data_IF_480963045065
#
_entry.id   IF_480963045065
#
_cell.length_a   1.000
_cell.length_b   1.000
_cell.length_c   1.000
_cell.angle_alpha   90.00
_cell.angle_beta   90.00
_cell.angle_gamma   90.00
#
_symmetry.space_group_name_H-M   'P 1'
#
loop_
_entity.id
_entity.type
_entity.pdbx_description
1 polymer ?
#
# COMPACT_ATOMS: atom_id res chain seq x y z
N UNK A 1 -9.08 -8.19 -43.66
CA UNK A 1 -10.00 -7.32 -43.42
C UNK A 1 -9.51 -7.09 -41.70
N UNK A 2 -9.16 -6.31 -41.02
CA UNK A 2 -9.21 -6.31 -39.22
C UNK A 2 -10.69 -5.92 -39.18
N UNK A 3 -11.32 -6.11 -38.40
CA UNK A 3 -12.41 -5.80 -37.88
C UNK A 3 -12.42 -6.07 -36.32
N UNK A 4 -12.95 -4.84 -35.54
CA UNK A 4 -13.29 -4.74 -34.54
C UNK A 4 -13.69 -5.98 -33.34
N UNK A 5 -13.92 -6.90 -33.10
CA UNK A 5 -15.16 -7.70 -32.18
C UNK A 5 -15.36 -6.51 -30.94
N UNK A 6 -16.96 -6.40 -31.21
CA UNK A 6 -17.39 -5.88 -29.87
C UNK A 6 -17.21 -6.66 -28.80
N UNK A 7 -16.41 -6.38 -27.29
CA UNK A 7 -16.88 -7.00 -26.32
C UNK A 7 -17.50 -7.60 -25.76
N UNK A 8 -17.88 -8.70 -24.86
CA UNK A 8 -19.15 -9.43 -24.52
C UNK A 8 -18.42 -10.05 -22.68
N UNK A 9 -19.06 -8.95 -22.21
CA UNK A 9 -18.47 -9.38 -20.79
C UNK A 9 -20.04 -9.86 -19.79
N UNK A 10 -19.56 -10.66 -19.03
CA UNK A 10 -21.16 -10.64 -17.59
C UNK A 10 -20.65 -11.05 -15.87
N UNK A 11 -21.29 -10.13 -15.10
CA UNK A 11 -21.45 -10.13 -13.87
C UNK A 11 -21.87 -11.83 -13.69
N UNK A 12 -21.10 -12.82 -12.58
CA UNK A 12 -21.74 -13.93 -12.02
C UNK A 12 -21.79 -13.80 -10.46
N UNK A 13 -22.45 -13.22 -9.98
CA UNK A 13 -22.99 -12.98 -8.31
C UNK A 13 -23.87 -14.10 -7.47
N UNK A 14 -23.61 -13.90 -6.38
CA UNK A 14 -24.56 -15.06 -5.75
C UNK A 14 -25.36 -14.16 -4.46
N UNK A 15 -25.86 -13.27 -4.81
CA UNK A 15 -26.71 -12.52 -3.82
C UNK A 15 -27.99 -13.03 -3.97
N UNK A 16 -29.16 -12.66 -2.12
CA UNK A 16 -30.03 -13.51 -2.12
C UNK A 16 -31.07 -13.48 -2.97
N UNK A 17 -31.51 -14.31 -3.62
CA UNK A 17 -32.64 -14.32 -4.58
C UNK A 17 -34.07 -13.47 -3.93
N UNK A 18 -34.76 -12.74 -4.99
CA UNK A 18 -36.04 -12.31 -4.05
C UNK A 18 -36.98 -13.36 -4.00
N UNK A 19 -37.90 -13.24 -3.29
CA UNK A 19 -38.94 -13.55 -2.71
C UNK A 19 -40.38 -13.38 -3.22
N UNK A 20 -41.00 -14.33 -2.70
CA UNK A 20 -42.82 -13.41 -3.40
C UNK A 20 -43.35 -12.49 -2.83
N UNK A 21 -42.91 -12.02 -1.43
CA UNK A 21 -43.39 -11.12 -1.05
C UNK A 21 -42.32 -9.98 -0.44
N UNK A 22 -40.96 -10.54 -0.88
CA UNK A 22 -40.02 -9.88 -0.41
C UNK A 22 -38.87 -9.25 -1.69
N UNK A 23 -38.61 -8.21 -2.34
CA UNK A 23 -36.88 -8.42 -3.19
C UNK A 23 -36.18 -8.59 -2.58
N UNK A 24 -34.96 -8.72 -3.39
CA UNK A 24 -33.88 -9.23 -3.22
C UNK A 24 -32.82 -7.63 -2.45
N UNK A 25 -32.53 -7.96 -1.11
CA UNK A 25 -32.05 -6.58 -0.37
C UNK A 25 -30.70 -6.56 -0.05
N UNK A 26 -29.52 -5.60 -0.66
CA UNK A 26 -28.30 -5.84 -0.80
C UNK A 26 -27.60 -5.43 0.68
N UNK A 27 -26.75 -5.91 1.20
CA UNK A 27 -26.04 -5.33 2.21
C UNK A 27 -25.35 -4.41 1.78
N UNK A 28 -24.62 -3.65 2.34
CA UNK A 28 -23.64 -2.59 1.96
C UNK A 28 -22.42 -3.43 1.31
N UNK A 29 -22.03 -4.57 2.08
CA UNK A 29 -21.15 -5.16 1.10
C UNK A 29 -21.39 -5.97 0.13
N UNK A 30 -22.33 -6.35 -0.42
CA UNK A 30 -22.95 -6.92 -1.60
C UNK A 30 -22.90 -5.71 -2.53
N UNK A 31 -23.36 -4.40 -2.08
CA UNK A 31 -23.08 -3.65 -3.12
C UNK A 31 -22.09 -2.80 -3.67
N UNK A 32 -20.64 -3.00 -2.68
CA UNK A 32 -19.29 -2.76 -2.67
C UNK A 32 -18.38 -4.04 -3.59
N UNK A 33 -18.80 -5.12 -3.41
CA UNK A 33 -18.91 -6.45 -4.46
C UNK A 33 -19.76 -6.11 -5.61
N UNK A 34 -20.77 -5.24 -5.80
CA UNK A 34 -21.18 -5.85 -7.65
C UNK A 34 -20.41 -4.22 -7.93
N UNK A 35 -20.04 -3.03 -7.24
CA UNK A 35 -19.15 -2.33 -7.97
C UNK A 35 -17.94 -2.63 -8.20
N UNK A 36 -17.13 -3.35 -7.38
CA UNK A 36 -15.80 -3.98 -7.53
C UNK A 36 -15.78 -5.03 -9.10
N UNK A 37 -17.17 -5.73 -9.17
CA UNK A 37 -17.03 -6.53 -10.40
C UNK A 37 -17.30 -5.61 -11.37
N UNK A 38 -18.13 -4.38 -11.22
CA UNK A 38 -19.17 -3.84 -12.65
C UNK A 38 -17.45 -3.03 -13.17
N UNK A 39 -16.45 -2.99 -12.34
CA UNK A 39 -15.49 -2.12 -12.42
C UNK A 39 -14.89 -3.22 -13.83
N UNK A 40 -14.12 -4.30 -13.47
CA UNK A 40 -13.93 -5.79 -14.26
C UNK A 40 -15.10 -5.16 -15.48
N UNK A 41 -16.01 -5.54 -15.33
CA UNK A 41 -16.67 -5.51 -16.79
C UNK A 41 -16.65 -4.20 -17.39
N UNK A 42 -16.64 -2.74 -16.68
CA UNK A 42 -16.20 -1.63 -17.71
C UNK A 42 -14.55 -1.64 -18.18
N UNK A 43 -14.15 -2.31 -17.92
CA UNK A 43 -12.63 -2.45 -18.55
C UNK A 43 -12.69 -3.22 -20.04
N UNK A 44 -13.59 -4.58 -19.40
CA UNK A 44 -13.58 -5.41 -20.42
C UNK A 44 -14.18 -4.83 -21.85
N UNK A 45 -15.40 -4.47 -21.47
CA UNK A 45 -16.47 -3.38 -22.36
C UNK A 45 -15.37 -1.76 -23.21
N UNK A 46 -14.60 -1.47 -22.25
CA UNK A 46 -14.19 -0.39 -22.77
C UNK A 46 -13.20 -0.14 -23.51
N UNK A 47 -12.39 -1.40 -23.71
CA UNK A 47 -11.20 -1.60 -24.30
C UNK A 47 -11.00 -1.37 -25.50
N UNK A 48 -10.02 -1.04 -26.12
CA UNK A 48 -9.87 -0.95 -27.64
C UNK A 48 -8.37 -0.83 -27.98
N UNK A 49 -8.00 -1.79 -27.28
CA UNK A 49 -6.92 -2.83 -27.28
C UNK A 49 -6.82 -3.62 -28.89
N UNK A 50 -5.53 -3.36 -29.38
CA UNK A 50 -5.22 -3.91 -31.39
C UNK A 50 -5.42 -5.18 -30.71
N UNK A 51 -5.05 -6.36 -30.02
CA UNK A 51 -4.77 -7.58 -29.66
C UNK A 51 -5.45 -8.25 -28.49
N UNK A 52 -5.97 -9.20 -28.63
CA UNK A 52 -6.74 -9.77 -28.06
C UNK A 52 -6.20 -10.62 -26.78
N UNK A 53 -5.17 -10.64 -26.74
CA UNK A 53 -3.86 -11.05 -25.64
C UNK A 53 -3.99 -9.60 -24.57
N UNK A 54 -4.13 -8.21 -25.17
CA UNK A 54 -4.26 -7.56 -24.68
C UNK A 54 -5.52 -6.70 -23.71
N UNK A 55 -6.68 -7.29 -24.77
CA UNK A 55 -8.00 -6.45 -24.70
C UNK A 55 -8.21 -6.88 -23.26
N UNK A 56 -9.14 -5.71 -22.77
CA UNK A 56 -10.16 -5.87 -21.06
C UNK A 56 -9.09 -6.26 -20.27
N UNK A 57 -9.38 -6.93 -19.34
CA UNK A 57 -9.28 -7.32 -17.90
C UNK A 57 -7.28 -8.11 -18.24
N UNK A 58 -6.81 -8.42 -19.19
CA UNK A 58 -5.57 -8.65 -19.60
C UNK A 58 -4.41 -7.90 -19.48
N UNK A 59 -4.25 -7.54 -18.17
CA UNK A 59 -3.41 -6.26 -17.35
C UNK A 59 -2.62 -7.10 -16.99
N UNK A 60 -1.56 -6.39 -16.49
CA UNK A 60 -0.41 -6.82 -15.01
C UNK A 60 -1.27 -7.03 -13.93
N UNK A 61 -0.73 -8.43 -13.24
CA UNK A 61 -1.89 -9.44 -12.27
C UNK A 61 -1.74 -8.05 -11.19
N UNK A 62 -1.00 -7.35 -11.05
CA UNK A 62 -0.85 -6.95 -9.78
C UNK A 62 -1.64 -5.18 -9.82
N UNK A 63 -1.69 -4.91 -11.30
CA UNK A 63 -2.77 -3.91 -11.30
C UNK A 63 -4.42 -3.86 -12.24
N UNK A 64 -4.74 -5.78 -12.65
CA UNK A 64 -6.09 -5.93 -12.65
C UNK A 64 -7.37 -5.34 -11.52
N UNK A 65 -6.72 -5.40 -10.36
CA UNK A 65 -7.83 -5.13 -9.32
C UNK A 65 -7.83 -3.67 -9.24
N UNK A 66 -7.00 -2.61 -9.69
CA UNK A 66 -6.75 -1.38 -9.26
C UNK A 66 -8.02 -0.57 -10.13
N UNK A 67 -8.75 -0.69 -11.39
CA UNK A 67 -10.08 -0.47 -12.11
C UNK A 67 -11.34 -0.82 -11.12
N UNK A 68 -10.98 -2.02 -10.65
CA UNK A 68 -11.94 -2.31 -9.68
C UNK A 68 -12.18 -1.36 -8.05
N UNK A 69 -11.45 -2.11 -7.65
CA UNK A 69 -11.13 -1.13 -6.59
C UNK A 69 -11.24 0.31 -6.35
N UNK A 70 -10.89 0.78 -7.44
CA UNK A 70 -11.16 2.30 -7.55
C UNK A 70 -12.75 3.06 -7.73
N UNK A 71 -13.34 1.94 -8.52
CA UNK A 71 -15.15 1.97 -8.44
C UNK A 71 -15.84 1.53 -7.14
N UNK A 72 -15.18 0.73 -6.00
CA UNK A 72 -15.68 0.21 -4.72
C UNK A 72 -15.68 1.71 -4.42
N UNK A 73 -15.09 2.76 -4.23
CA UNK A 73 -14.59 4.36 -3.37
C UNK A 73 -16.36 5.40 -3.57
N UNK A 74 -17.18 4.57 -4.81
CA UNK A 74 -18.28 5.32 -5.18
C UNK A 74 -19.49 4.98 -4.16
N UNK A 75 -19.23 3.64 -3.28
CA UNK A 75 -20.56 3.64 -3.01
C UNK A 75 -20.42 3.63 -1.68
N UNK A 76 -18.92 4.66 -1.05
CA UNK A 76 -18.73 5.07 0.26
C UNK A 76 -19.18 6.44 -0.02
N UNK A 77 -19.24 6.95 -0.95
CA UNK A 77 -20.30 9.00 -1.14
C UNK A 77 -21.72 9.08 -0.60
N UNK A 78 -21.99 9.93 -0.14
CA UNK A 78 -23.45 10.48 0.01
C UNK A 78 -24.36 10.62 -1.14
N UNK A 79 -23.61 11.35 -2.23
CA UNK A 79 -24.49 11.52 -3.12
C UNK A 79 -24.76 10.22 -4.06
N UNK A 80 -23.79 9.62 -3.83
CA UNK A 80 -24.04 7.72 -4.44
C UNK A 80 -24.90 7.18 -3.58
N UNK A 81 -24.16 7.15 -2.63
CA UNK A 81 -25.49 6.29 -1.54
C UNK A 81 -27.45 7.16 -1.72
N UNK A 82 -27.48 8.43 -1.69
CA UNK A 82 -28.76 8.38 -2.50
C UNK A 82 -29.16 8.43 -3.78
N UNK A 83 -28.65 8.36 -4.37
CA UNK A 83 -29.24 6.96 -5.69
C UNK A 83 -29.34 5.73 -5.73
N UNK A 84 -28.64 5.53 -5.01
CA UNK A 84 -28.57 3.75 -4.57
C UNK A 84 -29.52 3.38 -3.88
N UNK A 85 -29.84 4.22 -2.83
CA UNK A 85 -30.71 3.67 -1.97
C UNK A 85 -32.15 4.36 -2.02
N UNK A 86 -33.66 3.42 -1.21
CA UNK A 86 -34.53 3.74 -1.29
C UNK A 86 -35.31 2.74 -0.14
N UNK A 87 -36.42 3.07 0.48
CA UNK A 87 -36.64 1.79 1.45
C UNK A 87 -37.57 0.90 0.24
N UNK A 88 -37.83 -0.63 0.21
CA UNK A 88 -38.09 -1.06 -0.51
C UNK A 88 -39.91 -1.22 -0.89
N UNK A 89 -39.72 -0.74 0.13
CA UNK A 89 -41.79 -0.70 -0.02
C UNK A 89 -42.17 0.71 -0.47
N UNK A 90 -41.27 1.33 -0.26
CA UNK A 90 -41.67 3.14 -0.81
C UNK A 90 -40.28 3.58 -1.49
N UNK A 91 -39.68 3.95 -2.24
CA UNK A 91 -38.29 4.40 -2.91
C UNK A 91 -38.46 6.00 -2.32
N UNK A 92 -39.46 6.33 -1.92
CA UNK A 92 -38.91 8.04 -2.25
C UNK A 92 -38.63 8.66 -0.39
N UNK A 93 -38.60 7.06 0.14
CA UNK A 93 -38.23 7.09 1.64
C UNK A 93 -36.91 6.34 1.98
N UNK A 94 -36.11 7.86 1.31
CA UNK A 94 -33.97 7.75 1.26
C UNK A 94 -33.36 7.36 2.42
N UNK A 95 -32.05 6.62 2.81
CA UNK A 95 -31.45 6.63 3.53
C UNK A 95 -31.84 7.59 4.53
N UNK A 96 -31.87 7.79 6.03
CA UNK A 96 -31.95 8.25 6.63
C UNK A 96 -30.73 9.13 7.00
N UNK A 97 -30.32 10.13 6.92
CA UNK A 97 -28.94 10.87 7.55
C UNK A 97 -28.42 10.43 8.63
N UNK A 98 -29.25 9.91 10.00
CA UNK A 98 -28.46 9.44 11.00
C UNK A 98 -27.95 8.12 10.70
N UNK A 99 -28.43 7.00 9.78
CA UNK A 99 -27.94 5.85 9.19
C UNK A 99 -26.96 5.93 8.37
N UNK A 100 -26.73 7.07 6.98
CA UNK A 100 -26.17 7.62 6.86
C UNK A 100 -24.59 8.08 7.25
N UNK A 101 -24.64 8.56 8.23
CA UNK A 101 -23.68 9.19 9.24
C UNK A 101 -22.68 7.79 9.51
N UNK A 102 -23.91 6.73 10.13
CA UNK A 102 -23.46 5.72 10.72
C UNK A 102 -22.68 4.71 10.08
N UNK A 103 -23.25 4.50 9.06
CA UNK A 103 -22.97 3.93 7.25
C UNK A 103 -21.59 4.28 7.04
N UNK A 104 -21.11 5.25 6.60
CA UNK A 104 -19.91 6.30 6.59
C UNK A 104 -18.87 6.21 7.49
N UNK A 105 -19.13 6.68 8.79
CA UNK A 105 -18.17 6.06 9.65
C UNK A 105 -17.61 5.05 9.76
N UNK A 106 -18.65 3.79 9.44
CA UNK A 106 -18.04 2.25 10.32
C UNK A 106 -16.59 1.96 8.68
N UNK A 107 -16.56 2.48 7.65
CA UNK A 107 -15.92 2.50 6.72
C UNK A 107 -14.44 2.32 7.55
N UNK A 108 -13.79 2.88 8.56
CA UNK A 108 -13.04 2.28 9.35
C UNK A 108 -12.83 1.76 10.38
N UNK A 109 -14.14 1.08 10.25
CA UNK A 109 -14.25 0.10 11.44
C UNK A 109 -13.38 -1.09 11.02
N UNK A 110 -12.53 -1.86 12.02
CA UNK A 110 -11.97 -2.66 11.87
C UNK A 110 -10.66 -3.02 10.98
N UNK A 111 -10.06 -1.92 9.98
CA UNK A 111 -9.30 -1.81 9.12
C UNK A 111 -8.21 -2.21 9.44
N UNK A 112 -7.51 -2.40 10.38
CA UNK A 112 -6.60 -2.76 11.07
C UNK A 112 -6.60 -4.18 10.73
N UNK A 113 -7.49 -4.82 10.99
CA UNK A 113 -7.69 -6.25 10.83
C UNK A 113 -7.97 -6.88 9.46
N UNK A 114 -8.69 -6.00 8.87
CA UNK A 114 -9.23 -6.14 7.46
C UNK A 114 -7.87 -6.37 6.85
N UNK A 115 -7.08 -5.22 6.70
CA UNK A 115 -5.26 -5.04 5.59
C UNK A 115 -4.31 -6.24 6.70
N UNK A 116 -4.11 -6.29 8.00
CA UNK A 116 -3.62 -7.50 8.31
C UNK A 116 -3.50 -9.10 7.93
N UNK A 117 -4.98 -9.86 7.40
CA UNK A 117 -5.75 -10.26 7.05
C UNK A 117 -5.06 -10.61 5.58
N UNK A 118 -5.44 -9.42 4.82
CA UNK A 118 -4.21 -9.74 3.57
C UNK A 118 -2.79 -9.48 3.46
N UNK A 119 -2.57 -8.88 4.26
CA UNK A 119 -0.88 -9.31 4.82
C UNK A 119 -0.54 -10.33 4.96
N UNK A 120 -1.31 -11.03 5.74
CA UNK A 120 -1.37 -12.55 6.22
C UNK A 120 -1.50 -13.46 4.48
N UNK A 121 -2.50 -13.29 3.92
CA UNK A 121 -2.77 -14.16 2.60
C UNK A 121 -1.51 -14.20 1.99
N UNK A 122 -1.30 -12.43 1.31
CA UNK A 122 -0.26 -12.32 0.75
C UNK A 122 1.09 -12.90 1.03
N UNK A 123 1.41 -12.82 2.58
CA UNK A 123 2.52 -13.26 2.86
C UNK A 123 2.73 -15.04 2.88
N UNK A 124 1.58 -15.08 3.20
CA UNK A 124 1.54 -17.44 2.86
C UNK A 124 1.51 -17.75 1.40
N UNK A 125 0.35 -17.36 0.50
CA UNK A 125 1.25 -16.97 -0.95
C UNK A 125 2.15 -17.25 -1.90
N UNK A 126 2.87 -16.07 -1.38
CA UNK A 126 4.05 -15.50 -1.40
C UNK A 126 5.15 -16.99 -1.34
N UNK A 127 5.54 -17.11 0.27
CA UNK A 127 5.85 -17.98 1.17
C UNK A 127 5.89 -19.40 0.12
N UNK A 128 4.38 -19.79 0.06
CA UNK A 128 4.37 -20.95 -0.53
C UNK A 128 4.76 -21.15 -2.18
N UNK A 129 4.72 -20.13 -2.69
CA UNK A 129 4.58 -20.26 -4.47
C UNK A 129 6.81 -20.01 -4.54
N UNK A 130 7.52 -19.31 -3.44
CA UNK A 130 8.62 -19.55 -3.73
C UNK A 130 9.66 -20.05 -2.82
N UNK A 131 9.18 -20.66 -1.70
CA UNK A 131 9.92 -21.51 -0.76
C UNK A 131 9.81 -22.85 -0.60
N UNK A 132 8.59 -23.39 -0.99
CA UNK A 132 8.28 -25.13 -0.91
C UNK A 132 8.08 -24.93 0.53
N UNK A 133 7.89 -24.47 1.43
CA UNK A 133 8.15 -25.30 3.11
C UNK A 133 7.16 -26.27 3.51
N UNK A 134 8.23 -27.07 3.90
CA UNK A 134 7.99 -28.25 4.21
C UNK A 134 6.61 -28.49 4.98
N UNK A 135 6.28 -27.83 6.05
CA UNK A 135 5.43 -27.64 6.71
C UNK A 135 4.52 -26.63 6.91
N UNK A 136 3.20 -26.42 6.08
CA UNK A 136 2.12 -25.53 5.69
C UNK A 136 1.74 -24.79 6.75
N UNK A 137 1.34 -25.83 7.51
CA UNK A 137 0.47 -25.77 8.70
C UNK A 137 0.86 -24.89 9.62
N UNK A 138 2.44 -25.52 10.59
CA UNK A 138 2.97 -24.47 10.97
C UNK A 138 3.39 -23.12 10.72
N UNK A 139 3.61 -22.73 9.37
CA UNK A 139 4.17 -21.84 8.70
C UNK A 139 2.51 -20.76 9.00
N UNK A 140 1.27 -21.33 8.21
CA UNK A 140 0.09 -20.44 8.02
C UNK A 140 -0.50 -20.57 9.68
N UNK A 141 -0.54 -21.21 10.57
CA UNK A 141 -0.29 -20.65 12.37
C UNK A 141 0.52 -19.54 12.57
N UNK A 142 1.66 -19.79 12.20
CA UNK A 142 2.93 -18.87 12.37
C UNK A 142 2.90 -17.03 12.25
N UNK A 143 2.22 -17.40 11.14
CA UNK A 143 2.25 -16.10 10.14
C UNK A 143 1.03 -15.18 10.31
N UNK A 144 -0.54 -16.40 10.52
CA UNK A 144 -1.64 -15.55 11.33
C UNK A 144 -1.39 -14.96 12.76
N UNK A 145 -0.73 -15.38 13.66
CA UNK A 145 -0.63 -14.82 14.94
C UNK A 145 0.47 -13.63 14.99
N UNK A 146 1.67 -14.09 13.88
CA UNK A 146 2.64 -12.76 13.62
C UNK A 146 2.00 -11.51 13.02
N UNK A 147 1.31 -11.92 11.88
CA UNK A 147 0.91 -10.60 11.27
C UNK A 147 -0.58 -10.22 11.64
N UNK A 148 -1.39 -10.93 11.95
CA UNK A 148 -2.96 -10.73 13.02
C UNK A 148 -3.39 -10.23 14.24
N UNK A 149 -2.19 -11.08 15.23
CA UNK A 149 -2.18 -11.16 16.20
C UNK A 149 -3.34 -12.09 16.54
N UNK A 150 -3.89 -12.67 15.73
CA UNK A 150 -4.93 -13.65 15.75
C UNK A 150 -4.62 -15.31 15.81
N UNK A 151 -4.38 -16.12 16.57
CA UNK A 151 -4.21 -17.70 16.43
C UNK A 151 -5.30 -18.16 15.08
N UNK A 152 -4.72 -19.20 14.33
CA UNK A 152 -6.09 -20.12 13.78
C UNK A 152 -6.64 -20.98 14.69
N UNK A 153 -8.23 -20.50 15.02
CA UNK A 153 -8.75 -21.65 16.00
C UNK A 153 -8.65 -23.57 15.43
N UNK A 154 -8.87 -23.85 16.27
CA UNK A 154 -8.99 -25.50 15.96
C UNK A 154 -9.95 -25.85 14.95
N UNK A 155 -9.21 -26.51 13.61
CA UNK A 155 -9.47 -26.86 12.25
C UNK A 155 -9.85 -25.48 11.45
N UNK A 156 -9.65 -24.65 11.95
CA UNK A 156 -8.98 -23.31 11.13
C UNK A 156 -8.45 -23.31 9.90
N UNK A 157 -7.23 -23.93 9.85
CA UNK A 157 -6.01 -24.74 8.99
C UNK A 157 -6.74 -25.21 7.52
N UNK A 158 -8.59 -25.52 8.01
CA UNK A 158 -9.15 -25.90 6.36
C UNK A 158 -9.30 -24.75 5.46
N UNK A 159 -9.05 -23.09 6.10
CA UNK A 159 -8.64 -22.44 5.09
C UNK A 159 -7.99 -22.17 4.16
N UNK A 160 -6.71 -23.18 4.19
CA UNK A 160 -5.43 -23.54 2.99
C UNK A 160 -6.31 -24.44 1.84
N UNK A 161 -7.39 -25.03 2.27
CA UNK A 161 -7.89 -26.01 1.26
C UNK A 161 -8.83 -24.75 0.47
N UNK A 162 -9.54 -24.49 1.15
CA UNK A 162 -10.29 -23.29 0.17
C UNK A 162 -10.06 -22.41 -0.18
N UNK A 163 -8.50 -22.11 0.16
CA UNK A 163 -8.08 -20.66 -0.45
C UNK A 163 -7.68 -20.65 -1.92
N UNK A 164 -8.81 -20.56 -2.38
CA UNK A 164 -9.18 -20.75 -4.01
C UNK A 164 -8.22 -19.60 -5.10
N UNK A 165 -7.46 -18.71 -4.33
CA UNK A 165 -6.50 -17.67 -5.03
C UNK A 165 -4.99 -18.33 -5.19
N UNK A 166 -5.36 -19.68 -4.24
CA UNK A 166 -3.50 -20.27 -4.60
C UNK A 166 -3.90 -21.29 -6.13
N UNK A 167 -4.40 -21.21 -6.66
CA UNK A 167 -4.96 -21.70 -8.02
C UNK A 167 -5.43 -20.63 -9.21
N UNK A 168 -4.36 -20.43 -10.21
CA UNK A 168 -4.36 -19.40 -11.16
C UNK A 168 -4.59 -18.03 -10.91
N UNK A 169 -4.33 -17.24 -9.89
CA UNK A 169 -3.79 -16.15 -8.84
C UNK A 169 -2.68 -16.01 -8.10
N UNK A 170 -1.89 -17.53 -7.91
CA UNK A 170 -0.62 -18.65 -6.87
C UNK A 170 0.35 -17.41 -7.50
N UNK A 171 0.84 -17.11 -6.24
CA UNK A 171 1.88 -16.00 -6.61
C UNK A 171 1.71 -14.86 -6.42
N UNK A 172 0.19 -14.45 -6.73
CA UNK A 172 0.09 -12.75 -7.12
C UNK A 172 -0.94 -12.72 -5.86
N UNK A 173 -1.09 -12.81 -5.22
CA UNK A 173 -2.02 -12.15 -3.70
C UNK A 173 -1.99 -11.13 -3.74
N UNK A 174 -0.48 -10.82 -3.52
CA UNK A 174 -0.23 -9.71 -3.11
C UNK A 174 -0.90 -8.36 -3.97
N UNK A 175 -0.96 -8.79 -5.09
CA UNK A 175 -2.08 -7.68 -6.14
C UNK A 175 -2.71 -7.34 -5.49
N UNK A 176 -4.30 -7.54 -4.31
CA UNK A 176 -4.61 -6.83 -4.13
C UNK A 176 -4.23 -5.08 -3.03
N UNK A 177 -3.47 -6.23 -2.69
CA UNK A 177 -3.00 -4.47 -1.43
C UNK A 177 -2.60 -3.39 -2.82
N UNK A 178 -1.23 -4.34 -3.91
CA UNK A 178 -0.62 -3.33 -4.84
C UNK A 178 -1.51 -2.87 -5.30
N UNK A 179 -2.83 -3.35 -5.95
CA UNK A 179 -3.71 -2.77 -7.24
C UNK A 179 -4.41 -1.66 -6.09
N UNK A 180 -4.75 -2.06 -4.75
CA UNK A 180 -5.59 -0.62 -4.17
C UNK A 180 -4.66 0.84 -3.66
N UNK A 181 -3.17 0.52 -3.82
CA UNK A 181 -2.73 1.74 -3.76
C UNK A 181 -2.62 2.67 -5.16
N UNK A 182 -2.92 2.05 -6.04
CA UNK A 182 -3.08 2.26 -7.63
C UNK A 182 -4.41 3.03 -7.57
N UNK A 183 -5.40 2.82 -7.09
CA UNK A 183 -7.05 2.18 -7.28
C UNK A 183 -7.50 4.07 -6.26
N UNK A 184 -7.01 4.22 -5.28
CA UNK A 184 -6.68 4.89 -4.39
C UNK A 184 -5.84 6.60 -5.07
N UNK A 185 -4.45 6.45 -5.58
CA UNK A 185 -3.87 7.25 -6.14
C UNK A 185 -5.02 7.74 -7.24
N UNK A 186 -5.57 7.05 -8.27
CA UNK A 186 -6.46 6.96 -9.43
C UNK A 186 -7.84 7.90 -8.85
N UNK A 187 -8.11 7.18 -7.78
CA UNK A 187 -9.40 7.73 -7.11
C UNK A 187 -9.62 9.31 -6.83
N UNK A 188 -8.17 9.95 -6.20
CA UNK A 188 -7.88 11.41 -5.52
C UNK A 188 -8.48 12.12 -6.55
N UNK A 189 -8.18 11.47 -8.27
CA UNK A 189 -8.50 12.68 -9.37
C UNK A 189 -9.87 12.95 -9.38
N UNK A 190 -10.75 11.82 -8.93
CA UNK A 190 -12.51 12.13 -8.97
C UNK A 190 -12.77 13.04 -7.76
N UNK A 191 -12.15 12.87 -6.62
CA UNK A 191 -12.51 13.70 -5.45
C UNK A 191 -11.98 14.99 -5.55
N UNK A 192 -10.73 15.28 -6.29
CA UNK A 192 -10.25 16.43 -6.62
C UNK A 192 -11.18 17.70 -7.48
N UNK A 193 -12.11 16.59 -8.57
CA UNK A 193 -12.31 17.56 -9.63
C UNK A 193 -14.06 17.00 -9.81
N UNK A 194 -14.30 16.06 -9.02
CA UNK A 194 -15.99 15.62 -8.60
C UNK A 194 -16.19 14.46 -9.35
N UNK A 195 -16.48 13.63 -8.35
CA UNK A 195 -17.29 12.03 -8.57
C UNK A 195 -17.90 11.81 -9.66
N UNK A 196 -18.55 12.73 -10.27
CA UNK A 196 -19.65 12.53 -11.03
C UNK A 196 -18.93 13.64 -12.48
N UNK A 197 -17.54 13.90 -12.44
CA UNK A 197 -17.36 14.88 -13.28
C UNK A 197 -17.44 14.10 -14.92
N UNK A 198 -17.91 13.96 -15.94
CA UNK A 198 -18.13 13.11 -17.52
C UNK A 198 -16.55 13.80 -17.74
N UNK A 199 -15.88 14.73 -17.76
CA UNK A 199 -14.90 14.84 -18.04
C UNK A 199 -13.66 14.16 -17.80
N UNK A 200 -13.56 14.44 -16.54
CA UNK A 200 -12.10 13.07 -15.31
C UNK A 200 -12.93 11.61 -15.94
N UNK A 201 -14.41 11.25 -16.08
CA UNK A 201 -14.24 9.78 -16.46
C UNK A 201 -14.22 9.89 -17.72
N UNK A 202 -13.98 10.72 -18.71
CA UNK A 202 -13.69 10.06 -19.76
C UNK A 202 -11.97 10.14 -20.26
N UNK A 203 -11.07 11.08 -19.27
CA UNK A 203 -9.48 11.06 -19.50
C UNK A 203 -9.35 9.65 -18.56
N UNK A 204 -9.97 9.44 -18.10
CA UNK A 204 -10.03 7.82 -17.08
C UNK A 204 -10.13 7.12 -17.92
N UNK A 205 -11.01 6.87 -18.75
CA UNK A 205 -11.49 5.67 -19.42
C UNK A 205 -10.73 5.68 -20.68
N UNK A 206 -10.22 6.77 -21.22
CA UNK A 206 -9.06 6.96 -22.26
C UNK A 206 -7.45 6.67 -22.31
N UNK A 207 -6.89 6.75 -20.56
CA UNK A 207 -5.99 7.02 -20.40
C UNK A 207 -5.65 5.28 -19.62
N UNK A 208 -6.47 4.62 -18.73
CA UNK A 208 -6.63 3.41 -18.07
C UNK A 208 -6.99 2.77 -19.01
N UNK A 209 -8.20 2.97 -19.52
CA UNK A 209 -9.42 1.26 -19.87
C UNK A 209 -9.34 1.36 -20.85
N UNK A 210 -8.93 1.51 -21.75
CA UNK A 210 -8.89 1.74 -23.55
C UNK A 210 -7.81 0.80 -23.88
N UNK A 211 -6.61 1.50 -23.26
CA UNK A 211 -6.00 0.39 -23.52
C UNK A 211 -5.54 -1.38 -23.19
N UNK A 212 -6.66 -1.51 -22.08
CA UNK A 212 -6.07 -2.81 -21.66
C UNK A 212 -4.81 -3.18 -21.36
N UNK A 213 -4.01 -4.38 -21.57
CA UNK A 213 -2.40 -4.62 -21.43
C UNK A 213 -1.49 -4.33 -22.20
N UNK A 214 -2.49 -3.49 -23.24
CA UNK A 214 -1.34 -2.59 -25.25
C UNK A 214 -0.62 -1.56 -23.92
N UNK A 215 -0.70 -0.75 -23.29
CA UNK A 215 0.04 -0.09 -22.52
C UNK A 215 0.62 -0.05 -21.13
N UNK A 216 2.14 -0.05 -20.82
CA UNK A 216 2.18 0.04 -19.14
C UNK A 216 1.59 0.71 -18.38
N UNK A 217 1.08 0.02 -17.41
CA UNK A 217 -0.04 0.48 -16.68
C UNK A 217 0.64 2.10 -15.64
N UNK A 218 1.85 2.04 -15.23
CA UNK A 218 2.51 3.19 -14.73
C UNK A 218 2.28 4.50 -15.73
N UNK A 219 2.72 3.96 -17.34
CA UNK A 219 1.96 5.39 -18.28
C UNK A 219 0.25 5.74 -18.25
N UNK A 220 -0.50 4.65 -18.14
CA UNK A 220 -1.75 4.75 -17.68
C UNK A 220 -1.80 5.75 -17.06
N UNK A 221 -1.15 5.58 -15.44
CA UNK A 221 -1.76 5.91 -14.40
C UNK A 221 -1.27 7.73 -14.52
N UNK A 222 0.38 7.82 -15.47
CA UNK A 222 0.72 9.03 -15.14
C UNK A 222 -0.22 9.97 -16.11
N UNK A 223 -0.69 9.10 -17.51
CA UNK A 223 -1.49 10.02 -18.09
C UNK A 223 -2.73 10.76 -17.73
N UNK A 224 -3.21 9.93 -17.13
CA UNK A 224 -4.27 10.10 -16.12
C UNK A 224 -4.22 11.38 -15.13
N UNK A 225 -3.37 10.81 -13.95
CA UNK A 225 -3.15 11.86 -13.35
C UNK A 225 -2.00 12.98 -13.15
N UNK A 226 -1.15 13.12 -14.39
CA UNK A 226 -0.16 13.91 -14.18
C UNK A 226 1.04 13.67 -13.39
N UNK A 227 1.32 12.51 -12.63
CA UNK A 227 2.24 12.02 -12.10
C UNK A 227 2.93 10.60 -11.88
N UNK A 228 3.73 9.88 -11.32
CA UNK A 228 4.22 8.91 -10.86
C UNK A 228 3.09 8.32 -9.26
N UNK A 229 2.59 7.24 -9.51
CA UNK A 229 1.55 6.43 -7.72
C UNK A 229 2.35 6.75 -6.66
N UNK A 230 1.73 7.63 -5.58
CA UNK A 230 2.29 7.42 -4.28
C UNK A 230 1.47 6.68 -3.35
N UNK A 231 1.94 6.11 -1.91
CA UNK A 231 0.88 5.25 -1.49
C UNK A 231 0.12 6.52 -0.57
N UNK A 232 0.29 7.59 -0.59
CA UNK A 232 -0.18 8.30 0.68
C UNK A 232 -2.02 8.03 0.34
N UNK A 233 -2.16 8.24 -0.55
CA UNK A 233 -3.87 8.14 -0.73
C UNK A 233 -4.65 7.36 0.12
N UNK A 234 -4.07 6.29 -0.19
CA UNK A 234 -4.09 4.38 0.49
C UNK A 234 -4.07 4.45 2.00
N UNK A 235 -2.73 5.21 2.55
CA UNK A 235 -2.73 5.30 3.98
C UNK A 235 -3.36 6.42 4.69
N UNK A 236 -4.13 7.49 3.98
CA UNK A 236 -5.34 8.26 4.11
C UNK A 236 -6.46 7.31 4.22
N UNK A 237 -6.86 6.36 3.49
CA UNK A 237 -8.06 5.62 3.27
C UNK A 237 -7.53 4.74 4.77
N UNK A 238 -6.89 3.93 4.93
CA UNK A 238 -6.75 3.30 6.18
C UNK A 238 -6.10 3.68 7.79
N UNK A 239 -6.67 4.95 7.58
CA UNK A 239 -6.23 5.95 8.74
C UNK A 239 -5.01 5.76 9.02
N UNK A 240 -3.39 5.91 8.65
CA UNK A 240 -1.92 5.61 8.80
C UNK A 240 -1.53 7.07 8.04
N UNK A 241 -1.99 8.05 7.93
CA UNK A 241 -1.55 9.25 7.53
C UNK A 241 -0.63 9.59 8.41
N UNK A 242 0.42 10.44 7.69
CA UNK A 242 1.67 10.84 8.50
C UNK A 242 2.45 9.94 9.55
N UNK A 243 2.32 8.46 9.38
CA UNK A 243 3.01 7.38 9.28
C UNK A 243 3.81 7.10 8.26
N UNK A 244 3.43 7.50 6.77
CA UNK A 244 4.73 7.78 6.19
C UNK A 244 5.84 8.51 6.38
N UNK A 245 6.65 7.25 6.78
CA UNK A 245 7.98 7.87 6.89
C UNK A 245 8.54 8.64 5.80
N UNK A 246 8.39 9.83 6.02
CA UNK A 246 8.92 10.52 4.80
C UNK A 246 10.70 10.47 5.03
N UNK A 247 11.09 9.23 4.08
CA UNK A 247 12.30 8.97 3.92
C UNK A 247 12.80 10.09 3.07
N UNK A 248 11.46 11.20 2.58
CA UNK A 248 12.66 12.17 1.12
C UNK A 248 12.19 13.63 1.76
N UNK A 249 11.76 14.08 3.08
CA UNK A 249 11.30 15.76 3.69
C UNK A 249 12.17 15.74 4.97
N UNK A 250 13.02 14.59 5.61
CA UNK A 250 13.50 15.01 7.13
C UNK A 250 15.43 15.00 6.98
N UNK A 251 15.85 15.69 7.55
CA UNK A 251 17.39 15.73 7.68
C UNK A 251 18.13 15.01 6.88
N UNK A 252 17.67 13.40 7.34
CA UNK A 252 18.23 12.41 6.91
C UNK A 252 17.92 12.22 5.41
N UNK A 253 16.69 12.21 4.76
CA UNK A 253 16.55 12.46 3.65
C UNK A 253 17.30 13.10 2.61
N UNK A 254 17.61 14.44 3.21
CA UNK A 254 18.55 15.53 2.58
C UNK A 254 19.87 15.25 2.77
N UNK A 255 20.31 14.48 3.48
CA UNK A 255 21.69 13.74 3.72
C UNK A 255 21.73 12.35 2.92
N UNK A 256 20.55 11.76 2.31
CA UNK A 256 21.10 10.68 1.03
C UNK A 256 20.46 11.38 -0.16
N UNK A 257 19.93 12.45 0.28
CA UNK A 257 19.74 13.21 -1.54
C UNK A 257 21.22 13.83 -1.86
N UNK A 258 21.91 14.29 -0.55
CA UNK A 258 22.90 14.76 -0.96
C UNK A 258 24.19 13.95 -1.47
N UNK A 259 24.35 12.24 -0.63
CA UNK A 259 25.36 11.68 -0.49
C UNK A 259 24.73 11.33 -1.87
N UNK A 260 23.66 11.06 -2.81
CA UNK A 260 23.29 10.68 -4.22
C UNK A 260 23.63 11.52 -4.82
N UNK A 261 23.07 13.08 -4.77
CA UNK A 261 23.82 14.02 -5.57
C UNK A 261 25.54 14.21 -5.86
N UNK A 262 26.38 13.90 -4.80
CA UNK A 262 27.73 13.77 -4.76
C UNK A 262 28.49 12.58 -5.07
N UNK A 263 27.31 11.44 -4.95
CA UNK A 263 27.41 9.95 -5.59
C UNK A 263 27.35 9.91 -7.47
N UNK A 264 26.62 11.28 -8.39
CA UNK A 264 27.13 11.25 -9.25
C UNK A 264 28.40 11.74 -9.90
N UNK A 265 29.30 10.49 -9.78
CA UNK A 265 30.47 10.52 -10.52
C UNK A 265 30.74 10.37 -11.52
N UNK A 266 31.02 11.01 -12.39
CA UNK A 266 31.21 10.80 -14.17
C UNK A 266 32.02 9.68 -13.86
N UNK A 267 32.10 8.82 -15.04
CA UNK A 267 32.79 7.43 -15.02
C UNK A 267 34.51 7.81 -14.88
N UNK A 268 35.11 7.43 -13.96
CA UNK A 268 36.77 7.23 -13.91
C UNK A 268 37.02 8.11 -12.75
N UNK A 269 36.36 9.10 -11.80
CA UNK A 269 37.01 9.52 -10.89
C UNK A 269 36.77 8.79 -9.33
N UNK A 270 38.04 8.76 -8.26
CA UNK A 270 37.70 8.30 -7.26
C UNK A 270 37.03 9.29 -6.20
N UNK A 271 36.12 8.17 -5.79
CA UNK A 271 34.82 9.36 -4.59
C UNK A 271 35.89 9.75 -3.67
N UNK A 272 34.96 10.67 -2.95
CA UNK A 272 35.66 11.34 -1.81
C UNK A 272 35.74 10.91 -0.51
N UNK A 273 36.37 10.66 0.20
CA UNK A 273 36.97 9.90 1.52
C UNK A 273 36.28 11.44 2.54
N UNK A 274 35.59 10.83 3.12
CA UNK A 274 35.33 11.28 4.62
C UNK A 274 36.20 10.84 5.54
N UNK A 275 36.67 12.01 6.23
CA UNK A 275 37.56 11.79 7.36
C UNK A 275 37.23 11.66 8.68
N UNK A 276 37.60 10.92 9.73
CA UNK A 276 36.53 10.98 10.70
C UNK A 276 35.94 12.25 11.20
N UNK A 277 36.48 13.15 11.15
CA UNK A 277 36.23 14.45 12.05
C UNK A 277 35.00 14.58 10.95
N UNK A 278 34.79 14.45 9.67
CA UNK A 278 33.33 14.48 9.48
C UNK A 278 32.46 13.93 9.41
N UNK A 279 32.50 12.49 9.44
CA UNK A 279 32.05 11.74 10.11
C UNK A 279 31.09 11.84 11.74
N UNK A 280 32.06 12.14 12.69
CA UNK A 280 31.46 12.88 13.85
C UNK A 280 31.16 14.43 13.73
N UNK A 281 31.26 14.82 12.97
CA UNK A 281 30.17 16.36 12.84
C UNK A 281 28.87 16.00 12.83
N UNK A 282 28.57 14.78 11.46
CA UNK A 282 27.80 13.92 10.83
C UNK A 282 26.98 13.41 12.25
N UNK A 283 27.79 12.47 13.01
CA UNK A 283 27.07 11.72 14.13
C UNK A 283 26.41 13.24 15.25
N UNK A 284 27.25 14.09 15.50
CA UNK A 284 26.81 15.33 16.64
C UNK A 284 25.61 16.15 15.84
N UNK A 285 25.73 16.06 14.97
CA UNK A 285 24.62 17.16 13.64
C UNK A 285 23.58 15.98 14.14
N UNK A 286 23.12 14.77 13.97
CA UNK A 286 22.31 13.72 14.46
C UNK A 286 21.88 13.62 15.53
N UNK A 287 22.71 13.63 16.70
CA UNK A 287 22.40 13.93 18.21
C UNK A 287 21.79 15.32 18.60
N UNK A 288 22.23 16.61 17.62
CA UNK A 288 21.36 17.66 17.66
C UNK A 288 20.14 17.96 17.63
N UNK A 289 20.09 17.32 16.37
CA UNK A 289 18.54 17.03 15.35
C UNK A 289 17.55 15.96 16.13
N UNK A 290 17.51 15.37 16.94
CA UNK A 290 17.41 14.22 17.86
C UNK A 290 16.82 14.98 18.80
N UNK A 291 17.67 15.65 19.79
CA UNK A 291 17.42 16.50 21.05
C UNK A 291 16.50 17.71 20.95
N UNK A 292 16.19 18.31 19.74
CA UNK A 292 15.58 19.48 19.09
C UNK A 292 14.20 18.99 19.17
N UNK A 293 13.91 17.10 17.91
CA UNK A 293 12.88 17.33 18.15
C UNK A 293 12.07 16.51 19.39
N UNK A 294 12.74 16.12 20.47
CA UNK A 294 12.57 15.58 21.89
C UNK A 294 11.68 16.37 22.23
N UNK A 295 12.14 18.22 22.68
CA UNK A 295 11.73 19.00 23.13
C UNK A 295 10.88 19.62 22.45
N UNK A 296 10.89 19.80 21.12
CA UNK A 296 9.28 19.54 20.56
C UNK A 296 8.02 19.08 20.73
N UNK A 297 8.45 17.63 20.78
CA UNK A 297 7.37 16.45 21.67
C UNK A 297 6.86 17.01 23.18
N UNK A 298 7.94 17.54 23.66
CA UNK A 298 7.41 17.90 25.19
C UNK A 298 6.65 19.01 25.07
N UNK A 299 6.93 20.45 24.29
CA UNK A 299 6.01 21.17 24.10
C UNK A 299 4.89 21.01 23.94
N UNK A 300 4.82 20.06 23.00
CA UNK A 300 3.11 19.43 22.97
C UNK A 300 2.83 18.66 24.47
N UNK A 301 2.96 18.84 25.01
CA UNK A 301 2.42 17.59 26.32
C UNK A 301 2.53 16.59 26.34
N UNK A 302 3.38 15.86 25.59
CA UNK A 302 4.10 14.30 25.87
C UNK A 302 5.04 14.33 26.69
N UNK A 303 4.66 13.45 27.40
CA UNK A 303 5.43 13.03 28.99
C UNK A 303 6.52 12.08 28.54
N UNK A 304 7.70 12.34 28.32
CA UNK A 304 8.49 11.67 27.86
C UNK A 304 10.45 11.95 28.23
N UNK A 305 11.01 11.27 29.06
CA UNK A 305 12.15 11.41 29.19
C UNK A 305 13.17 11.20 28.05
N UNK A 306 14.26 12.06 27.27
CA UNK A 306 14.83 11.50 26.49
C UNK A 306 15.53 10.49 26.19
N UNK A 307 15.62 9.61 27.26
CA UNK A 307 16.42 7.89 27.48
C UNK A 307 15.70 7.30 27.45
N UNK A 308 13.81 7.38 27.54
CA UNK A 308 13.12 6.71 27.52
C UNK A 308 12.47 6.51 25.89
N UNK A 309 12.73 8.44 24.89
CA UNK A 309 12.55 8.05 23.93
C UNK A 309 13.65 7.10 23.04
N UNK A 310 14.84 6.88 23.74
CA UNK A 310 15.87 5.98 23.25
C UNK A 310 15.51 4.87 23.19
N UNK A 311 15.04 4.25 24.58
CA UNK A 311 14.74 2.97 24.36
C UNK A 311 13.87 2.38 23.10
N UNK A 312 12.92 3.53 23.33
CA UNK A 312 11.73 2.78 22.15
C UNK A 312 12.18 3.44 20.82
N UNK A 313 12.64 4.02 20.32
CA UNK A 313 13.87 3.91 19.04
C UNK A 313 14.67 3.61 18.82
N UNK A 314 15.84 2.79 20.06
CA UNK A 314 16.54 1.90 19.85
C UNK A 314 15.93 0.45 19.43
N UNK A 315 14.81 0.04 20.26
CA UNK A 315 14.14 -1.31 19.94
C UNK A 315 13.16 -1.36 18.17
N UNK A 316 13.38 -0.10 17.85
CA UNK A 316 12.29 0.15 16.31
C UNK A 316 13.73 0.53 15.56
N UNK A 317 15.15 1.50 15.43
CA UNK A 317 15.81 2.05 14.87
C UNK A 317 17.54 1.87 14.44
N UNK A 318 17.40 -0.11 15.35
CA UNK A 318 18.27 -1.12 14.77
C UNK A 318 16.75 -1.69 13.64
N UNK A 319 16.62 -0.56 12.73
CA UNK A 319 15.34 -1.78 12.15
C UNK A 319 15.90 -2.12 11.09
N UNK A 320 15.48 -3.10 10.59
CA UNK A 320 15.67 -4.51 9.48
C UNK A 320 16.16 -3.36 8.67
N UNK A 321 15.63 -2.69 8.46
CA UNK A 321 15.98 -1.59 7.03
C UNK A 321 17.02 -0.82 7.59
N UNK A 322 17.54 -0.73 8.72
CA UNK A 322 18.79 0.35 8.06
C UNK A 322 19.98 -1.21 8.18
N UNK A 323 19.70 -2.11 8.96
CA UNK A 323 20.49 -3.19 8.24
C UNK A 323 20.74 -3.82 6.93
N UNK A 324 19.50 -3.66 6.29
CA UNK A 324 19.33 -4.29 5.10
C UNK A 324 20.05 -3.02 4.04
N UNK A 325 19.65 -1.87 5.10
CA UNK A 325 20.56 -0.72 3.78
C UNK A 325 21.99 -0.78 4.10
N UNK A 326 22.39 -1.64 4.80
CA UNK A 326 24.14 -1.79 4.99
C UNK A 326 24.18 -3.06 4.36
N UNK A 327 23.83 -3.91 4.17
CA UNK A 327 23.48 -5.25 3.67
C UNK A 327 23.39 -5.27 2.03
N UNK A 328 22.45 -4.62 1.82
CA UNK A 328 21.35 -4.61 -0.03
C UNK A 328 22.53 -3.60 -0.78
N UNK A 329 22.88 -2.59 -0.19
CA UNK A 329 23.13 -1.72 -1.07
C UNK A 329 25.19 -1.60 -1.13
N UNK A 330 25.63 -2.52 -0.23
CA UNK A 330 27.06 -2.93 -0.64
C UNK A 330 27.64 -1.57 0.14
N UNK A 331 27.03 -0.88 1.08
CA UNK A 331 27.67 0.18 2.33
C UNK A 331 28.57 -0.25 2.92
N UNK A 332 27.78 -1.80 3.78
CA UNK A 332 29.25 -2.15 4.38
C UNK A 332 30.37 -2.84 3.39
N UNK A 333 30.48 -3.34 2.26
CA UNK A 333 31.55 -3.38 1.41
C UNK A 333 32.32 -2.23 1.03
N UNK A 334 32.03 -1.32 1.13
CA UNK A 334 32.17 0.21 0.61
C UNK A 334 33.29 0.86 2.24
N UNK A 335 32.37 0.70 2.92
CA UNK A 335 33.29 0.85 4.23
C UNK A 335 34.54 0.13 4.57
N UNK A 336 34.39 -1.09 4.56
CA UNK A 336 35.71 -1.59 4.44
C UNK A 336 36.41 -1.39 3.71
N UNK A 337 36.25 -1.69 2.46
CA UNK A 337 37.30 -0.96 1.30
C UNK A 337 37.79 -0.03 1.29
N UNK A 338 37.23 0.97 2.07
CA UNK A 338 37.73 3.10 2.25
C UNK A 338 38.34 2.62 3.92
N UNK A 339 37.96 2.22 4.87
CA UNK A 339 38.83 1.91 5.84
C UNK A 339 39.49 0.81 5.95
N UNK A 340 39.80 -0.08 5.27
CA UNK A 340 40.83 -1.37 5.33
C UNK A 340 40.52 -2.09 6.79
N UNK A 341 39.75 -2.08 7.61
CA UNK A 341 38.91 -2.60 8.47
C UNK A 341 37.95 -3.59 8.14
N UNK A 342 37.80 -4.82 9.18
CA UNK A 342 36.69 -6.06 8.51
C UNK A 342 35.76 -5.48 10.11
N UNK A 343 34.36 -4.31 9.41
CA UNK A 343 33.65 -4.10 9.56
C UNK A 343 32.54 -5.10 10.00
N UNK A 344 31.50 -5.21 10.96
CA UNK A 344 30.57 -6.00 11.12
C UNK A 344 29.02 -4.92 11.31
N UNK A 345 28.47 -4.98 11.04
CA UNK A 345 27.03 -4.29 11.40
C UNK A 345 26.65 -4.26 12.96
N UNK A 346 26.71 -5.01 14.04
CA UNK A 346 27.12 -4.54 15.13
C UNK A 346 28.44 -3.95 15.64
N UNK A 347 29.24 -3.97 15.16
CA UNK A 347 30.80 -2.98 15.01
C UNK A 347 30.47 -1.76 15.03
N UNK A 348 29.36 -1.55 13.20
CA UNK A 348 29.48 0.24 13.15
C UNK A 348 28.03 0.43 14.11
N UNK A 349 26.92 0.12 14.34
CA UNK A 349 26.73 0.41 15.12
C UNK A 349 27.01 0.44 16.97
N UNK A 350 27.68 0.11 17.16
CA UNK A 350 28.59 0.12 18.13
C UNK A 350 29.00 1.48 18.50
N UNK A 351 29.99 1.87 17.04
CA UNK A 351 30.83 2.80 17.25
C UNK A 351 29.63 4.46 16.89
N UNK A 352 28.87 4.01 16.29
CA UNK A 352 27.98 5.50 16.05
C UNK A 352 27.30 5.92 16.95
N UNK A 353 26.42 4.20 17.50
CA UNK A 353 25.45 4.41 18.58
C UNK A 353 26.73 4.89 19.65
N UNK A 354 27.32 4.80 19.89
CA UNK A 354 28.17 4.79 21.17
C UNK A 354 28.88 5.95 21.59
N UNK A 355 29.13 6.70 20.57
CA UNK A 355 29.16 8.27 20.67
C UNK A 355 28.02 9.08 20.80
N UNK A 356 26.60 8.67 20.17
CA UNK A 356 25.69 9.31 20.62
C UNK A 356 25.03 8.81 21.39
N UNK A 357 25.56 8.18 22.31
CA UNK A 357 24.87 6.98 23.50
C UNK A 357 25.85 8.32 24.92
N UNK A 358 26.96 8.77 24.53
CA UNK A 358 28.19 9.42 25.63
C UNK A 358 27.40 10.99 25.32
N UNK A 359 26.81 11.46 24.29
CA UNK A 359 26.53 12.72 23.77
C UNK A 359 25.05 13.49 24.48
N UNK A 360 24.05 12.07 24.86
CA UNK A 360 22.66 12.06 25.38
C UNK A 360 22.80 11.84 26.74
N UNK A 361 23.94 11.15 27.45
CA UNK A 361 24.14 10.88 29.14
C UNK A 361 24.99 11.94 29.59
N UNK A 362 25.50 13.09 28.43
CA UNK A 362 26.30 14.71 29.65
C UNK A 362 25.27 15.73 29.11
#
# INVERSE_FOLDING_TARGET
MRTYQRPLAGIVANFNRPSADRPSILSHGEVETFFHEAGHILNDLLTKARYASYSGNNLARDFVEAPSQMLENWVWRPEVLDVLSGHYKDETKKLPENLRRGLLASAQFNTGVLYSRQLFYATLDYILHTQAPKDILALATRLAKELTGIALPPGGEQFLASFGHLVGYDGGYYGYLYSEVFAQFMWEGFEREGIFNAETGMRYRRAVQEHGGDRPEMESIREFRGSDPTPDAFFRKIGISGQTTSISKGPLGETLAKLEEMGRVRSGEKPPVFSDTELRRLSDTMAREYVAWVESQREKGARFRCEDGFRETAGYVVSRELADAMLKEGLLRKLQGLTGQRLTVPKVSETIFGEFRRTIRR
#
